data_IF_790382408091
#
_entry.id   IF_790382408091
#
_cell.length_a   1.000
_cell.length_b   1.000
_cell.length_c   1.000
_cell.angle_alpha   90.00
_cell.angle_beta   90.00
_cell.angle_gamma   90.00
#
_symmetry.space_group_name_H-M   'P 1'
#
loop_
_entity.id
_entity.type
_entity.pdbx_description
1 polymer ?
#
# COMPACT_ATOMS: atom_id res chain seq x y z
N UNK A 1 -34.59 -3.62 -30.57
CA UNK A 1 -35.65 -3.72 -30.98
C UNK A 1 -36.83 -4.61 -30.13
N UNK A 2 -37.84 -4.37 -28.89
CA UNK A 2 -38.16 -4.41 -27.71
C UNK A 2 -39.78 -4.26 -28.25
N UNK A 3 -40.26 -5.65 -29.01
CA UNK A 3 -41.84 -5.78 -29.14
C UNK A 3 -42.50 -5.71 -27.98
N UNK A 4 -44.08 -5.38 -28.07
CA UNK A 4 -44.94 -5.38 -27.32
C UNK A 4 -45.17 -6.63 -27.24
N UNK A 5 -44.96 -8.27 -28.05
CA UNK A 5 -45.74 -9.29 -28.02
C UNK A 5 -44.58 -9.97 -27.90
N UNK A 6 -43.96 -11.02 -27.16
CA UNK A 6 -42.77 -11.65 -27.12
C UNK A 6 -42.41 -12.45 -28.43
N UNK A 7 -41.27 -11.73 -28.92
CA UNK A 7 -40.21 -12.65 -29.77
C UNK A 7 -39.18 -13.16 -29.70
N UNK A 8 -38.90 -14.78 -29.96
CA UNK A 8 -37.71 -14.89 -29.85
C UNK A 8 -36.25 -14.28 -29.94
N UNK A 9 -35.43 -14.28 -30.13
CA UNK A 9 -33.84 -13.11 -30.62
C UNK A 9 -34.28 -12.08 -30.20
N UNK A 10 -35.78 -11.59 -30.01
CA UNK A 10 -35.51 -10.01 -30.41
C UNK A 10 -36.01 -9.75 -28.87
N UNK A 11 -36.60 -10.13 -27.86
CA UNK A 11 -37.47 -9.53 -26.76
C UNK A 11 -36.51 -9.71 -25.68
N UNK A 12 -35.21 -10.36 -25.82
CA UNK A 12 -34.59 -10.37 -24.86
C UNK A 12 -32.72 -10.58 -25.32
N UNK A 13 -32.58 -10.48 -26.29
CA UNK A 13 -31.08 -10.77 -26.97
C UNK A 13 -30.80 -9.54 -27.52
N UNK A 14 -31.38 -8.39 -27.70
CA UNK A 14 -31.18 -7.36 -28.42
C UNK A 14 -31.20 -5.96 -27.75
N UNK A 15 -30.62 -4.94 -27.54
CA UNK A 15 -30.76 -3.62 -27.26
C UNK A 15 -31.88 -3.22 -27.62
N UNK A 16 -32.82 -2.14 -27.38
CA UNK A 16 -33.80 -0.97 -27.72
C UNK A 16 -33.03 -0.33 -29.10
N UNK A 17 -33.26 -0.61 -30.47
CA UNK A 17 -32.87 0.58 -31.35
C UNK A 17 -33.35 1.78 -31.44
N UNK A 18 -34.78 2.06 -31.04
CA UNK A 18 -35.58 2.96 -30.54
C UNK A 18 -34.85 4.13 -29.46
N UNK A 19 -34.39 3.46 -28.57
CA UNK A 19 -33.58 3.66 -27.34
C UNK A 19 -31.90 4.32 -27.61
N UNK A 20 -31.70 3.32 -28.45
CA UNK A 20 -30.12 3.23 -28.89
C UNK A 20 -30.26 3.23 -30.52
N UNK A 21 -29.92 4.26 -30.58
CA UNK A 21 -29.97 4.13 -32.70
C UNK A 21 -28.67 3.77 -33.05
N UNK A 22 -28.43 3.50 -34.27
CA UNK A 22 -26.98 3.51 -34.87
C UNK A 22 -25.96 4.41 -34.59
N UNK A 23 -24.81 4.26 -34.44
CA UNK A 23 -23.47 5.56 -33.94
C UNK A 23 -23.81 6.18 -33.00
N UNK A 24 -24.88 5.41 -31.69
CA UNK A 24 -24.69 6.17 -30.78
C UNK A 24 -23.82 5.67 -29.71
N UNK A 25 -23.21 5.97 -28.54
CA UNK A 25 -22.56 5.29 -27.40
C UNK A 25 -22.93 3.93 -27.17
N UNK A 26 -24.01 3.56 -27.31
CA UNK A 26 -24.54 2.06 -26.48
C UNK A 26 -25.50 1.35 -27.92
N UNK A 27 -25.05 1.91 -28.81
CA UNK A 27 -25.54 0.92 -30.22
C UNK A 27 -25.27 -0.38 -30.79
N UNK A 28 -24.30 -1.05 -29.65
CA UNK A 28 -24.14 -2.66 -29.95
C UNK A 28 -24.99 -3.60 -29.24
N UNK A 29 -25.31 -4.57 -29.82
CA UNK A 29 -26.36 -5.49 -29.90
C UNK A 29 -27.81 -5.06 -30.49
N UNK A 30 -27.82 -4.17 -31.06
CA UNK A 30 -29.23 -4.31 -32.06
C UNK A 30 -29.69 -5.35 -32.72
N UNK A 31 -30.64 -5.51 -32.88
CA UNK A 31 -30.74 -6.73 -34.04
C UNK A 31 -30.96 -6.43 -35.44
N UNK A 32 -30.38 -5.78 -35.89
CA UNK A 32 -30.26 -4.72 -37.49
C UNK A 32 -28.91 -4.57 -37.61
N UNK A 33 -28.11 -5.45 -38.46
CA UNK A 33 -26.62 -4.36 -38.91
C UNK A 33 -26.83 -3.89 -40.12
N UNK A 34 -26.72 -2.44 -40.64
CA UNK A 34 -26.24 -1.94 -41.83
C UNK A 34 -24.71 -1.92 -42.54
N UNK A 35 -25.19 -2.10 -43.84
CA UNK A 35 -23.61 -1.52 -44.21
C UNK A 35 -22.84 -0.79 -43.92
N UNK A 36 -21.38 -1.31 -44.01
CA UNK A 36 -20.91 -0.66 -43.14
C UNK A 36 -20.48 -0.49 -41.33
N UNK A 37 -21.36 -0.71 -40.94
CA UNK A 37 -21.77 -0.72 -39.21
C UNK A 37 -20.71 -1.57 -38.42
N UNK A 38 -19.63 -0.61 -38.53
CA UNK A 38 -18.60 -1.32 -37.09
C UNK A 38 -18.42 -0.38 -36.08
N UNK A 39 -18.59 -0.96 -34.97
CA UNK A 39 -18.72 -0.45 -33.64
C UNK A 39 -18.08 -1.50 -32.74
N UNK A 40 -16.37 -1.07 -32.45
CA UNK A 40 -15.87 -1.64 -31.47
C UNK A 40 -15.83 -1.39 -29.95
N UNK A 41 -16.68 -0.34 -29.55
CA UNK A 41 -17.53 0.23 -28.42
C UNK A 41 -18.45 -0.62 -27.65
N UNK A 42 -18.06 -1.53 -27.23
CA UNK A 42 -19.64 -1.95 -27.06
C UNK A 42 -20.17 -1.21 -25.69
N UNK A 43 -19.94 -0.42 -25.16
CA UNK A 43 -20.62 1.04 -24.63
C UNK A 43 -21.07 0.41 -23.40
N UNK A 44 -21.36 1.55 -22.24
CA UNK A 44 -21.70 1.45 -21.06
C UNK A 44 -22.81 0.41 -20.61
N UNK A 45 -23.55 0.17 -21.43
CA UNK A 45 -25.16 -0.33 -21.24
C UNK A 45 -24.27 -1.84 -21.35
N UNK A 46 -23.80 -2.16 -22.56
CA UNK A 46 -23.48 -3.73 -22.38
C UNK A 46 -22.38 -3.71 -21.59
N UNK A 47 -21.55 -3.14 -21.35
CA UNK A 47 -20.30 -3.61 -20.31
C UNK A 47 -21.29 -3.64 -18.86
N UNK A 48 -22.20 -2.75 -18.35
CA UNK A 48 -23.18 -2.79 -17.52
C UNK A 48 -24.16 -4.21 -17.54
N UNK A 49 -24.26 -4.83 -18.48
CA UNK A 49 -25.08 -6.25 -18.68
C UNK A 49 -23.88 -7.33 -18.18
N UNK A 50 -22.77 -7.17 -18.57
CA UNK A 50 -21.85 -8.09 -18.80
C UNK A 50 -20.81 -7.84 -17.14
N UNK A 51 -20.98 -7.21 -16.12
CA UNK A 51 -20.95 -6.80 -14.61
C UNK A 51 -21.83 -7.39 -13.99
N UNK A 52 -23.22 -7.44 -14.52
CA UNK A 52 -24.15 -7.83 -13.80
C UNK A 52 -24.73 -9.74 -14.59
N UNK A 53 -23.82 -9.85 -15.20
CA UNK A 53 -23.32 -11.44 -15.46
C UNK A 53 -22.54 -12.36 -14.84
N UNK A 54 -21.62 -10.86 -13.71
CA UNK A 54 -20.44 -11.39 -13.27
C UNK A 54 -18.93 -11.37 -14.25
N UNK A 55 -19.31 -10.38 -15.23
CA UNK A 55 -17.74 -10.65 -15.92
C UNK A 55 -17.51 -9.05 -15.07
N UNK A 56 -15.82 -9.26 -15.12
CA UNK A 56 -14.55 -8.40 -14.48
C UNK A 56 -15.01 -7.37 -15.87
N UNK A 57 -15.20 -6.37 -15.85
CA UNK A 57 -14.97 -5.26 -16.98
C UNK A 57 -13.71 -4.29 -16.63
N UNK A 58 -12.76 -4.15 -17.05
CA UNK A 58 -11.50 -3.35 -17.30
C UNK A 58 -10.31 -4.22 -17.13
N UNK A 59 -9.26 -3.61 -17.10
CA UNK A 59 -8.05 -4.29 -17.78
C UNK A 59 -7.17 -4.35 -15.70
N UNK A 60 -5.96 -4.44 -15.73
CA UNK A 60 -5.70 -4.80 -14.64
C UNK A 60 -6.26 -3.40 -13.61
N UNK A 61 -6.45 -4.11 -12.39
CA UNK A 61 -6.95 -2.72 -11.64
C UNK A 61 -6.70 -3.20 -9.95
N UNK A 62 -6.17 -2.32 -9.03
CA UNK A 62 -6.15 -2.15 -7.20
C UNK A 62 -7.54 -1.75 -7.12
N UNK A 63 -7.84 -2.40 -6.40
CA UNK A 63 -9.89 -1.75 -6.34
C UNK A 63 -9.83 -1.15 -5.09
N UNK A 64 -9.02 -1.64 -4.08
CA UNK A 64 -9.01 -1.57 -2.39
C UNK A 64 -7.56 -1.62 -1.77
N UNK A 65 -7.32 -0.82 -1.01
CA UNK A 65 -6.07 -0.95 0.03
C UNK A 65 -6.69 -0.95 1.20
N UNK A 66 -6.79 -1.58 2.34
CA UNK A 66 -7.71 -1.78 4.04
C UNK A 66 -6.26 -1.68 4.17
N UNK A 67 -5.86 -0.59 5.88
CA UNK A 67 -4.98 -1.07 6.21
C UNK A 67 -5.48 -1.54 7.78
N UNK A 68 -4.52 -2.94 7.80
CA UNK A 68 -4.48 -3.78 8.85
C UNK A 68 -3.46 -3.44 10.38
N UNK A 69 -3.06 -4.29 10.87
CA UNK A 69 -2.75 -4.74 11.91
C UNK A 69 -1.29 -3.57 11.98
N UNK A 70 -0.90 -2.75 12.87
CA UNK A 70 0.28 -2.03 12.81
C UNK A 70 1.18 -2.52 14.24
N UNK A 71 2.41 -2.90 14.19
CA UNK A 71 3.03 -3.30 15.44
C UNK A 71 3.57 -1.64 16.15
N UNK A 72 3.70 -2.22 17.88
CA UNK A 72 4.36 -0.72 18.49
C UNK A 72 5.83 -1.05 17.60
N UNK A 73 6.25 0.61 17.78
CA UNK A 73 7.51 0.62 17.49
C UNK A 73 8.90 -0.30 18.04
N UNK A 74 9.51 -1.70 17.71
CA UNK A 74 10.86 -1.50 18.49
C UNK A 74 11.84 -1.15 18.64
N UNK A 75 12.08 -1.32 20.06
CA UNK A 75 13.08 -0.20 21.02
C UNK A 75 14.62 -0.62 20.15
N UNK A 76 14.91 -1.47 19.37
CA UNK A 76 16.34 -2.51 19.36
C UNK A 76 16.43 -1.61 18.09
N UNK A 77 15.94 -1.28 16.91
CA UNK A 77 15.76 -1.39 15.52
C UNK A 77 15.05 0.04 15.25
N UNK A 78 14.76 0.91 15.86
CA UNK A 78 13.60 1.89 15.59
C UNK A 78 12.39 1.78 14.67
N UNK A 79 12.23 0.03 14.24
CA UNK A 79 11.42 -0.17 13.26
C UNK A 79 10.54 -0.48 14.15
N UNK A 80 8.60 -0.83 12.97
CA UNK A 80 7.68 -1.61 12.47
C UNK A 80 7.38 -1.91 11.84
N UNK A 81 6.11 -3.06 11.80
CA UNK A 81 5.53 -3.72 11.19
C UNK A 81 4.46 -3.25 10.22
N UNK A 82 4.07 -3.17 9.48
CA UNK A 82 2.50 -2.60 8.96
C UNK A 82 1.96 -3.94 7.54
N UNK A 83 0.77 -4.01 7.90
CA UNK A 83 -0.28 -5.28 7.52
C UNK A 83 -0.78 -4.62 6.67
N UNK A 84 -1.00 -4.53 5.41
CA UNK A 84 -1.69 -4.34 4.12
C UNK A 84 -3.32 -5.53 3.53
N UNK A 85 -4.59 -5.05 3.55
CA UNK A 85 -5.25 -5.80 2.50
C UNK A 85 -5.69 -5.36 1.44
N UNK A 86 -5.01 -6.35 0.29
CA UNK A 86 -5.70 -5.46 -1.25
C UNK A 86 -6.26 -5.96 -1.64
N UNK A 87 -7.26 -5.53 -2.13
CA UNK A 87 -8.25 -6.33 -3.53
C UNK A 87 -8.02 -5.88 -4.97
N UNK A 88 -7.55 -6.21 -5.53
CA UNK A 88 -7.47 -6.38 -6.73
C UNK A 88 -7.91 -7.39 -8.03
N UNK A 89 -8.39 -6.82 -9.12
CA UNK A 89 -8.68 -8.02 -9.94
C UNK A 89 -7.92 -7.87 -11.61
N UNK A 90 -8.13 -8.68 -12.29
CA UNK A 90 -7.42 -9.64 -13.25
C UNK A 90 -5.71 -8.68 -13.37
N UNK A 91 -5.02 -9.42 -12.50
CA UNK A 91 -3.65 -8.91 -12.21
C UNK A 91 -2.90 -9.91 -12.94
N UNK A 92 -1.79 -9.20 -13.78
CA UNK A 92 -0.60 -9.80 -14.96
C UNK A 92 -0.57 -11.41 -14.18
N UNK A 93 -0.09 -12.54 -15.57
CA UNK A 93 -0.10 -13.53 -15.36
C UNK A 93 1.38 -13.86 -14.98
N UNK A 94 2.27 -12.78 -14.48
CA UNK A 94 3.52 -12.96 -14.08
C UNK A 94 4.22 -11.51 -13.15
N UNK A 95 5.30 -11.50 -13.05
CA UNK A 95 5.86 -10.70 -11.75
C UNK A 95 5.31 -10.60 -10.43
N UNK A 96 5.35 -9.53 -9.81
CA UNK A 96 5.15 -9.32 -8.14
C UNK A 96 4.38 -8.25 -8.22
N UNK A 97 3.86 -8.03 -7.07
CA UNK A 97 3.46 -6.89 -6.21
C UNK A 97 4.39 -5.83 -5.73
N UNK A 98 4.70 -4.59 -6.26
CA UNK A 98 5.36 -3.27 -5.35
C UNK A 98 4.63 -3.10 -4.03
N UNK A 99 4.99 -2.71 -3.43
CA UNK A 99 4.96 -1.73 -2.44
C UNK A 99 6.19 -0.92 -1.82
N UNK A 100 6.18 0.60 -2.24
CA UNK A 100 7.23 1.76 -1.83
C UNK A 100 8.66 0.73 -2.04
N UNK A 101 8.92 -0.24 -3.45
CA UNK A 101 9.79 -0.62 -3.94
C UNK A 101 9.99 -1.77 -3.27
N UNK A 102 9.40 -1.87 -1.97
CA UNK A 102 9.37 -3.83 -1.60
C UNK A 102 8.13 -4.79 -2.36
N UNK A 103 8.91 -5.75 -2.48
CA UNK A 103 8.52 -6.63 -3.55
C UNK A 103 7.67 -7.93 -3.30
N UNK A 104 6.56 -8.54 -3.65
CA UNK A 104 5.18 -9.29 -3.01
C UNK A 104 5.37 -10.55 -4.16
N UNK A 105 5.08 -11.71 -3.52
CA UNK A 105 4.47 -12.63 -4.79
C UNK A 105 2.84 -12.56 -4.96
N UNK A 106 2.75 -13.00 -6.36
CA UNK A 106 1.08 -12.56 -6.27
C UNK A 106 0.66 -13.72 -5.99
N UNK A 107 -0.76 -13.55 -5.36
CA UNK A 107 -1.63 -14.51 -4.71
C UNK A 107 -2.98 -13.94 -5.43
N UNK A 108 -4.30 -14.72 -4.59
CA UNK A 108 -5.05 -14.30 -4.63
C UNK A 108 -5.95 -13.65 -3.95
N UNK A 109 -6.80 -12.67 -4.56
CA UNK A 109 -7.63 -11.51 -4.47
C UNK A 109 -8.58 -11.63 -3.39
N UNK A 110 -9.00 -10.91 -2.34
CA UNK A 110 -7.38 -9.95 -1.64
C UNK A 110 -6.59 -10.59 -0.88
N UNK A 111 -5.43 -9.77 -0.94
CA UNK A 111 -4.21 -10.66 -0.68
C UNK A 111 -3.69 -9.96 0.78
N UNK A 112 -2.92 -10.24 1.58
CA UNK A 112 -2.64 -10.23 2.70
C UNK A 112 -0.99 -9.41 2.76
N UNK A 113 -0.51 -8.52 3.40
CA UNK A 113 0.52 -8.07 2.96
C UNK A 113 1.38 -7.75 3.92
N UNK A 114 2.44 -7.83 4.43
CA UNK A 114 3.29 -7.68 5.61
C UNK A 114 4.39 -6.83 5.55
N UNK A 115 4.40 -5.12 5.53
CA UNK A 115 5.61 -4.69 5.58
C UNK A 115 6.27 -4.66 6.79
N UNK A 116 7.34 -4.73 6.68
CA UNK A 116 8.55 -5.31 7.91
C UNK A 116 9.68 -3.89 7.61
N UNK A 117 10.60 -3.97 8.75
CA UNK A 117 11.05 -2.68 9.25
C UNK A 117 10.87 -1.83 8.80
N UNK A 118 9.80 -0.94 8.60
CA UNK A 118 9.99 0.52 8.45
C UNK A 118 9.94 0.84 9.61
N UNK A 119 10.44 2.41 9.22
CA UNK A 119 11.49 3.22 9.74
C UNK A 119 9.82 3.68 11.07
N UNK A 120 10.23 3.85 12.25
CA UNK A 120 9.52 4.79 13.37
C UNK A 120 9.70 6.13 13.36
N UNK A 121 9.14 7.18 12.67
CA UNK A 121 9.68 8.14 12.64
C UNK A 121 8.51 9.63 13.26
N UNK A 122 7.11 9.15 13.44
CA UNK A 122 6.45 9.40 13.79
C UNK A 122 5.00 10.36 12.51
N UNK A 123 5.96 10.06 10.97
CA UNK A 123 5.51 10.61 9.88
C UNK A 123 4.46 10.00 9.17
N UNK A 124 3.67 10.62 8.41
CA UNK A 124 3.02 10.10 7.73
C UNK A 124 3.84 9.02 6.31
N UNK A 125 3.01 7.93 6.21
CA UNK A 125 3.80 7.40 5.12
C UNK A 125 2.73 7.31 3.84
N UNK A 126 3.09 7.55 2.84
CA UNK A 126 2.57 7.54 1.70
C UNK A 126 2.64 5.96 1.00
N UNK A 127 2.12 5.33 0.10
CA UNK A 127 2.00 3.94 -0.81
C UNK A 127 2.01 4.67 -1.64
N UNK A 128 2.84 3.96 -2.70
CA UNK A 128 3.34 3.61 -3.94
C UNK A 128 2.92 2.31 -4.38
N UNK A 129 1.22 1.40 -4.83
CA UNK A 129 1.89 0.30 -4.89
C UNK A 129 1.50 -0.17 -6.09
N UNK A 130 1.58 -1.26 -6.79
CA UNK A 130 1.28 -1.99 -8.01
C UNK A 130 2.23 -2.70 -8.78
N UNK A 131 1.94 -3.39 -9.85
CA UNK A 131 2.27 -4.24 -10.75
C UNK A 131 3.31 -4.52 -11.23
N UNK A 132 4.07 -5.37 -10.84
CA UNK A 132 6.01 -5.05 -11.65
C UNK A 132 5.71 -5.64 -13.26
N UNK A 133 4.63 -6.41 -13.52
CA UNK A 133 4.78 -7.15 -14.93
C UNK A 133 3.42 -5.97 -15.97
N UNK A 134 2.85 -5.11 -15.03
CA UNK A 134 1.87 -3.69 -15.44
C UNK A 134 2.48 -2.42 -14.71
N UNK A 135 3.52 -1.89 -14.91
CA UNK A 135 3.43 -0.91 -14.09
C UNK A 135 2.24 0.65 -14.22
N UNK A 136 1.63 0.32 -15.30
CA UNK A 136 0.46 1.21 -15.32
C UNK A 136 -0.56 0.47 -14.80
N UNK A 137 -0.75 -0.51 -14.00
CA UNK A 137 -2.08 -1.16 -13.02
C UNK A 137 -0.96 -0.71 -11.61
N UNK A 138 -1.79 0.65 -11.47
CA UNK A 138 -0.67 1.04 -9.98
C UNK A 138 -1.31 1.83 -9.18
N UNK A 139 -1.33 2.45 -8.04
CA UNK A 139 -2.37 3.31 -7.03
C UNK A 139 -1.35 3.97 -5.97
N UNK A 140 -1.60 5.42 -6.09
CA UNK A 140 -1.04 6.36 -5.38
C UNK A 140 -1.90 6.61 -3.82
N UNK A 141 -1.45 6.41 -3.00
CA UNK A 141 -2.13 6.75 -1.71
C UNK A 141 -1.40 7.49 -0.62
N UNK A 142 -1.33 8.98 -0.89
CA UNK A 142 -0.70 9.88 0.14
C UNK A 142 -1.11 10.04 1.29
N UNK A 143 -0.58 10.31 2.52
CA UNK A 143 -0.50 10.03 3.91
C UNK A 143 -1.44 8.66 4.33
N UNK A 144 -1.31 7.34 4.01
CA UNK A 144 -2.06 6.12 4.03
C UNK A 144 -2.65 6.02 5.15
N UNK A 145 -1.10 5.94 5.82
CA UNK A 145 -0.89 6.01 7.98
C UNK A 145 0.14 6.94 8.37
N UNK A 146 0.09 6.86 9.46
CA UNK A 146 0.97 7.44 9.96
C UNK A 146 1.87 6.46 10.68
N UNK A 147 3.35 6.32 10.70
CA UNK A 147 4.31 5.29 11.54
C UNK A 147 3.88 5.77 12.89
N UNK A 148 3.95 4.89 13.69
CA UNK A 148 4.79 5.03 15.30
C UNK A 148 5.85 5.93 15.22
N UNK A 149 5.56 7.05 16.74
CA UNK A 149 7.04 7.82 16.62
C UNK A 149 7.88 6.45 17.41
N UNK A 150 9.18 7.70 17.04
CA UNK A 150 10.51 6.71 17.81
C UNK A 150 10.68 6.11 18.48
N UNK A 151 11.19 5.17 18.87
CA UNK A 151 11.30 4.74 19.93
C UNK A 151 12.92 4.08 20.65
N UNK A 152 13.95 4.09 19.27
CA UNK A 152 14.87 4.02 19.77
C UNK A 152 15.59 5.11 19.80
N UNK A 153 16.47 4.90 21.02
CA UNK A 153 16.93 6.19 22.06
C UNK A 153 18.44 5.42 22.00
N UNK A 154 19.08 5.68 21.75
CA UNK A 154 20.74 5.23 21.87
C UNK A 154 21.12 5.94 23.36
N UNK A 155 20.71 6.97 23.72
CA UNK A 155 20.74 7.60 24.85
C UNK A 155 20.51 7.15 26.11
N UNK A 156 19.22 6.64 25.95
CA UNK A 156 18.75 5.82 27.05
C UNK A 156 19.49 4.61 27.94
N UNK A 157 20.42 3.96 28.15
CA UNK A 157 21.33 3.52 27.87
C UNK A 157 20.67 2.38 29.74
N UNK A 158 20.06 2.99 30.54
CA UNK A 158 19.10 2.34 31.64
C UNK A 158 17.96 1.68 31.10
N UNK A 159 17.20 1.50 29.78
CA UNK A 159 16.18 1.41 29.47
C UNK A 159 14.80 1.77 30.14
N UNK A 160 14.72 2.85 30.33
CA UNK A 160 13.62 2.94 31.26
C UNK A 160 12.90 4.05 30.52
N UNK A 161 13.05 4.54 29.19
CA UNK A 161 12.20 5.67 28.38
C UNK A 161 12.49 6.67 27.88
N UNK A 162 13.59 7.02 28.90
CA UNK A 162 14.30 8.25 29.29
C UNK A 162 15.74 8.59 28.95
N UNK A 163 16.07 9.77 28.30
CA UNK A 163 17.25 9.86 28.50
C UNK A 163 17.67 11.25 29.97
N UNK A 164 17.98 10.08 31.30
CA UNK A 164 18.91 10.98 32.34
C UNK A 164 19.71 11.11 33.16
N UNK A 165 19.81 11.51 34.31
CA UNK A 165 20.81 11.13 34.66
C UNK A 165 21.67 9.95 35.09
N UNK A 166 20.83 8.82 34.83
CA UNK A 166 21.34 7.55 35.15
C UNK A 166 21.68 7.23 33.81
N UNK A 167 21.42 7.87 32.75
CA UNK A 167 22.22 7.06 31.40
C UNK A 167 23.43 7.89 31.34
N UNK A 168 23.42 9.03 31.33
CA UNK A 168 25.05 9.86 31.68
C UNK A 168 25.57 9.36 33.11
N UNK A 169 25.01 8.58 33.67
CA UNK A 169 26.20 7.19 34.45
C UNK A 169 26.34 6.30 33.90
N UNK A 170 25.76 5.62 32.92
CA UNK A 170 25.88 4.33 32.76
C UNK A 170 27.50 4.79 31.25
N UNK A 171 27.28 5.74 30.54
CA UNK A 171 28.45 6.42 29.42
C UNK A 171 29.70 6.81 30.72
N UNK A 172 29.52 7.25 31.82
CA UNK A 172 30.68 7.73 32.61
C UNK A 172 30.94 6.53 33.22
N UNK A 173 30.51 5.12 33.40
CA UNK A 173 30.67 3.92 33.71
C UNK A 173 31.52 3.10 32.60
N UNK A 174 31.55 4.14 31.67
CA UNK A 174 32.34 2.76 30.46
C UNK A 174 32.99 3.82 29.35
N UNK A 175 33.56 5.11 30.11
CA UNK A 175 34.04 6.32 29.79
C UNK A 175 35.67 5.51 29.44
N UNK A 176 36.06 6.20 27.90
CA UNK A 176 37.03 5.35 27.67
C UNK A 176 37.55 3.92 26.99
N UNK A 177 36.16 3.44 27.03
CA UNK A 177 36.36 2.15 26.17
C UNK A 177 36.56 2.26 24.53
N UNK A 178 37.15 1.42 24.05
CA UNK A 178 37.12 1.07 22.70
C UNK A 178 36.76 -0.18 22.00
N UNK A 179 36.31 -1.23 22.91
CA UNK A 179 35.69 -2.32 22.01
C UNK A 179 34.52 -2.65 23.17
N UNK A 180 33.07 -3.25 22.19
CA UNK A 180 32.03 -3.14 22.98
C UNK A 180 31.63 -2.98 23.70
N UNK A 181 31.82 -1.64 23.70
CA UNK A 181 31.22 -0.39 24.56
C UNK A 181 29.94 -0.15 24.34
N UNK A 182 29.07 -0.21 25.91
CA UNK A 182 27.75 -0.12 25.81
C UNK A 182 27.23 1.47 25.78
N UNK A 183 28.36 2.47 26.12
CA UNK A 183 28.53 3.87 26.52
C UNK A 183 28.84 4.39 24.83
N UNK A 184 28.74 3.78 24.09
CA UNK A 184 28.67 3.78 22.44
C UNK A 184 27.66 4.43 21.90
N UNK A 185 27.60 5.54 22.23
CA UNK A 185 26.11 6.01 21.76
C UNK A 185 25.77 6.37 20.30
N UNK A 186 26.95 7.23 19.67
CA UNK A 186 27.31 7.59 18.69
C UNK A 186 27.58 6.49 17.34
N UNK A 187 28.39 5.28 17.74
CA UNK A 187 28.42 4.08 16.71
C UNK A 187 30.13 4.17 16.60
N UNK A 188 30.66 4.99 16.93
CA UNK A 188 31.82 5.38 16.21
C UNK A 188 32.90 4.50 17.05
N UNK A 189 33.11 3.45 17.42
CA UNK A 189 33.35 2.30 18.31
C UNK A 189 34.21 2.50 19.94
N UNK A 190 34.05 3.70 20.35
CA UNK A 190 34.73 3.88 21.43
C UNK A 190 33.79 5.15 22.43
N UNK A 191 33.41 4.79 23.79
CA UNK A 191 32.88 5.95 24.53
C UNK A 191 34.10 7.14 25.15
N UNK A 192 33.37 8.10 25.06
CA UNK A 192 33.83 9.65 25.01
C UNK A 192 33.44 10.58 25.30
N UNK A 193 34.05 11.78 25.22
CA UNK A 193 33.19 13.28 24.92
C UNK A 193 32.25 13.58 24.07
N UNK A 194 32.08 12.79 22.95
CA UNK A 194 31.31 13.01 22.08
C UNK A 194 29.91 11.94 22.71
N UNK A 195 29.92 10.75 22.68
CA UNK A 195 28.82 10.13 23.51
C UNK A 195 27.90 11.02 24.53
N UNK A 196 28.95 11.28 25.57
CA UNK A 196 28.07 12.60 26.54
C UNK A 196 27.77 13.40 26.17
N UNK A 197 27.95 14.18 24.71
CA UNK A 197 27.43 14.91 24.39
C UNK A 197 25.99 14.64 23.60
N UNK A 198 26.26 13.70 22.86
CA UNK A 198 24.91 13.15 22.59
C UNK A 198 24.03 12.72 23.26
N UNK A 199 24.15 12.06 24.77
CA UNK A 199 22.99 12.20 26.26
C UNK A 199 23.27 13.19 26.71
N UNK A 200 23.53 14.58 26.21
CA UNK A 200 23.37 15.51 26.72
C UNK A 200 22.34 16.47 25.92
N UNK A 201 22.52 15.79 24.61
CA UNK A 201 21.60 16.75 23.62
C UNK A 201 20.48 16.02 23.33
N UNK A 202 19.85 15.26 24.34
CA UNK A 202 18.68 14.87 23.96
C UNK A 202 18.25 14.18 25.38
N UNK A 203 18.83 15.01 26.66
CA UNK A 203 18.54 15.13 28.13
C UNK A 203 17.17 15.35 28.34
N UNK A 204 16.67 14.99 28.68
CA UNK A 204 14.80 15.11 29.21
C UNK A 204 14.00 15.08 28.52
N UNK A 205 14.35 14.35 27.59
CA UNK A 205 13.60 13.99 26.31
C UNK A 205 13.11 12.15 26.37
N UNK A 206 11.67 12.26 26.10
CA UNK A 206 10.90 10.95 26.32
C UNK A 206 11.48 10.04 25.02
N UNK A 207 12.00 8.53 25.42
CA UNK A 207 12.14 8.08 24.60
C UNK A 207 10.76 6.74 24.63
N UNK A 208 9.86 7.05 23.82
CA UNK A 208 8.67 5.78 24.33
C UNK A 208 8.07 5.73 22.82
#
# INVERSE_FOLDING_TARGET
YAPENYQVGSSYSHLNETSYAPGTLNSLMTPGLNTAESNHDPGPALLGMFVDMGWVIGGCEILEVEMGDQSVCNSDSDTYTQTLVITYQTPPTTGLIQVNGNLFSLGESPQTLVLLNLSSDGQAVDLDIGFTANPECSVFIPQAFTAPASCYCLTDLSGNGFTEVQDLLLILADFGCFVGCEGDVNGDGATNVEDVLAVLSAFGEICS
#
